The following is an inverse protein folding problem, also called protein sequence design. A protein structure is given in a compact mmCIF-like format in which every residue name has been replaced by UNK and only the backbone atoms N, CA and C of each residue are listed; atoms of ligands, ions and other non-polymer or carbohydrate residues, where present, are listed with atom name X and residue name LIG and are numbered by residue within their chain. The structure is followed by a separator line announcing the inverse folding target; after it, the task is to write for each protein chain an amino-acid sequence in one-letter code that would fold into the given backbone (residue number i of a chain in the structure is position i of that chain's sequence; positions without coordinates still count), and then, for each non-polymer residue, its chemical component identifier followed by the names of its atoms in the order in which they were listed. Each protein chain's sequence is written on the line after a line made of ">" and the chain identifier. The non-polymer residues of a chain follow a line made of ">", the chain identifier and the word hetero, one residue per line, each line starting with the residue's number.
data_IF_410196333241
#
_entry.id   IF_410196333241
#
_cell.length_a   1.000
_cell.length_b   1.000
_cell.length_c   1.000
_cell.angle_alpha   90.00
_cell.angle_beta   90.00
_cell.angle_gamma   90.00
#
_symmetry.space_group_name_H-M   'P 1'
#
loop_
_entity.id
_entity.type
_entity.pdbx_description
1 polymer ?
#
# COMPACT_ATOMS: atom_id res chain seq x y z
N UNK A 1 -8.87 2.97 19.02
CA UNK A 1 -8.25 3.20 17.63
C UNK A 1 -8.49 2.69 17.10
N UNK A 2 -8.67 3.01 15.72
CA UNK A 2 -9.16 2.33 14.54
C UNK A 2 -7.46 1.91 13.58
N UNK A 3 -7.24 1.16 13.74
CA UNK A 3 -6.32 0.09 12.54
C UNK A 3 -6.72 -0.71 11.97
N UNK A 4 -6.83 -0.91 10.34
CA UNK A 4 -6.94 -1.86 9.57
C UNK A 4 -5.48 -3.11 9.40
N UNK A 5 -5.76 -4.00 9.77
CA UNK A 5 -4.69 -5.07 8.86
C UNK A 5 -5.55 -5.70 8.08
N UNK A 6 -4.74 -5.56 6.99
CA UNK A 6 -5.19 -6.50 5.70
C UNK A 6 -4.13 -7.78 4.83
N UNK A 7 -4.57 -8.84 5.63
CA UNK A 7 -3.70 -9.66 4.86
C UNK A 7 -3.85 -10.27 3.47
N UNK A 8 -3.65 -10.09 2.25
CA UNK A 8 -4.22 -10.51 1.32
C UNK A 8 -3.37 -11.24 0.50
N UNK A 9 -4.00 -12.15 -0.85
CA UNK A 9 -3.29 -13.26 -1.55
C UNK A 9 -4.30 -12.91 -2.85
N UNK A 10 -3.63 -13.09 -3.83
CA UNK A 10 -3.90 -13.06 -5.30
C UNK A 10 -4.35 -11.95 -5.59
N UNK A 11 -4.94 -12.30 -7.18
CA UNK A 11 -4.91 -11.46 -8.47
C UNK A 11 -6.03 -10.20 -8.32
N UNK A 12 -5.61 -9.19 -8.61
CA UNK A 12 -6.72 -8.33 -9.41
C UNK A 12 -7.40 -8.05 -8.06
N UNK A 13 -7.22 -7.06 -7.09
CA UNK A 13 -7.90 -6.40 -6.29
C UNK A 13 -7.31 -4.59 -6.28
N UNK A 14 -8.28 -3.66 -6.12
CA UNK A 14 -8.15 -2.05 -5.80
C UNK A 14 -9.16 -2.15 -4.21
N UNK A 15 -8.08 -1.61 -3.35
CA UNK A 15 -8.12 -1.09 -2.37
C UNK A 15 -8.56 0.36 -2.21
N UNK A 16 -9.32 1.10 -1.33
CA UNK A 16 -10.21 2.55 -1.13
C UNK A 16 -9.46 2.43 0.54
N UNK A 17 -9.32 2.83 1.03
CA UNK A 17 -9.05 3.29 2.87
C UNK A 17 -9.14 4.61 2.87
N UNK A 18 -10.44 4.94 3.06
CA UNK A 18 -10.79 6.44 3.79
C UNK A 18 -10.46 6.92 5.31
N UNK A 19 -9.76 7.03 5.77
CA UNK A 19 -9.90 7.43 7.40
C UNK A 19 -9.45 6.86 8.41
N UNK A 20 -8.10 5.89 8.36
CA UNK A 20 -7.43 5.31 9.35
C UNK A 20 -6.10 6.38 9.36
N UNK A 21 -6.10 6.22 10.58
CA UNK A 21 -5.26 6.47 11.78
C UNK A 21 -3.44 6.09 11.27
N UNK A 22 -3.75 4.44 11.50
CA UNK A 22 -2.52 3.49 11.41
C UNK A 22 -3.25 2.59 10.44
N UNK A 23 -2.13 2.40 9.10
CA UNK A 23 -2.93 1.71 8.07
C UNK A 23 -1.45 0.72 7.52
N UNK A 24 -1.70 -0.50 8.00
CA UNK A 24 -0.76 -2.07 8.21
C UNK A 24 -0.91 -2.84 6.67
N UNK A 25 -0.23 -2.96 5.45
CA UNK A 25 -1.02 -3.56 4.81
C UNK A 25 0.30 -4.36 4.09
N UNK A 26 0.29 -6.13 4.29
CA UNK A 26 0.99 -7.11 3.84
C UNK A 26 0.48 -7.88 2.63
N UNK A 27 0.83 -7.97 1.68
CA UNK A 27 0.81 -8.68 0.42
C UNK A 27 1.60 -9.61 0.32
N UNK A 28 1.17 -10.60 -0.25
CA UNK A 28 2.59 -11.60 -1.07
C UNK A 28 1.82 -11.78 -2.39
N UNK A 29 3.15 -12.49 -3.25
CA UNK A 29 3.09 -11.96 -4.55
C UNK A 29 1.80 -11.11 -5.27
N UNK A 30 1.90 -10.00 -4.86
CA UNK A 30 0.49 -9.58 -5.68
C UNK A 30 0.53 -9.15 -6.91
N UNK A 31 -0.60 -9.24 -7.62
CA UNK A 31 -0.23 -8.88 -9.18
C UNK A 31 -1.88 -8.51 -9.72
N UNK A 32 -1.44 -7.22 -10.37
CA UNK A 32 -2.28 -6.27 -10.87
C UNK A 32 -3.32 -5.69 -9.73
N UNK A 33 -2.26 -4.62 -9.01
CA UNK A 33 -3.49 -4.22 -7.56
C UNK A 33 -2.77 -3.02 -7.17
N UNK A 34 -4.06 -2.07 -7.06
CA UNK A 34 -3.90 -0.64 -7.00
C UNK A 34 -4.15 -0.52 -5.17
N UNK A 35 -3.42 0.42 -4.75
CA UNK A 35 -3.75 0.82 -3.72
C UNK A 35 -3.65 2.18 -3.55
N UNK A 36 -4.91 2.88 -3.04
CA UNK A 36 -5.62 4.09 -2.99
C UNK A 36 -5.38 4.49 -1.33
N UNK A 37 -4.63 5.48 -0.79
CA UNK A 37 -5.38 6.37 0.65
C UNK A 37 -5.13 7.60 0.80
N UNK A 38 -6.30 7.96 1.63
CA UNK A 38 -6.78 9.51 1.46
C UNK A 38 -6.37 9.95 2.80
N UNK A 39 -5.04 10.82 3.49
CA UNK A 39 -4.76 11.65 4.40
C UNK A 39 -4.26 10.27 5.05
N UNK A 40 -3.79 9.48 4.99
CA UNK A 40 -2.73 8.56 6.02
C UNK A 40 -2.04 8.99 7.25
N UNK A 41 -2.20 8.94 8.44
CA UNK A 41 -1.32 9.75 8.99
C UNK A 41 0.13 8.49 9.25
N UNK A 42 -0.06 7.60 9.56
CA UNK A 42 0.89 6.17 9.77
C UNK A 42 0.34 5.15 9.05
N UNK A 43 1.85 4.91 8.01
CA UNK A 43 1.39 4.14 7.17
C UNK A 43 2.69 3.18 6.82
N UNK A 44 2.45 1.72 6.99
CA UNK A 44 3.22 0.69 6.72
C UNK A 44 2.56 -0.32 5.61
N UNK A 45 3.69 -0.41 4.61
CA UNK A 45 3.26 -1.36 3.43
C UNK A 45 4.53 -2.37 3.22
N UNK A 46 4.41 -3.56 3.06
CA UNK A 46 4.69 -4.55 2.92
C UNK A 46 4.74 -5.16 1.65
N UNK A 47 5.52 -5.28 0.78
CA UNK A 47 4.71 -6.36 -0.48
C UNK A 47 6.32 -7.28 -0.60
N UNK A 48 5.80 -8.49 -0.94
CA UNK A 48 6.35 -9.87 -0.75
C UNK A 48 6.25 -10.11 -2.42
N UNK A 49 7.51 -9.83 -3.62
CA UNK A 49 7.65 -10.16 -4.88
C UNK A 49 6.34 -9.60 -5.79
N UNK A 50 6.04 -8.37 -5.48
CA UNK A 50 4.67 -7.50 -6.08
C UNK A 50 5.07 -8.09 -7.92
N UNK A 51 3.78 -7.90 -9.00
CA UNK A 51 3.72 -7.65 -10.01
C UNK A 51 2.66 -6.50 -10.47
N UNK A 52 3.45 -5.40 -11.37
CA UNK A 52 2.48 -4.49 -11.52
C UNK A 52 1.73 -4.10 -10.23
N UNK A 53 2.36 -3.33 -9.28
CA UNK A 53 1.29 -2.40 -8.26
C UNK A 53 1.26 -1.43 -8.32
N UNK A 54 0.63 -0.52 -8.09
CA UNK A 54 0.57 0.82 -8.01
C UNK A 54 0.12 1.25 -6.92
N UNK A 55 0.97 2.31 -5.94
CA UNK A 55 0.53 2.78 -4.98
C UNK A 55 0.55 4.71 -4.73
N UNK A 56 -0.86 4.74 -4.55
CA UNK A 56 -1.31 5.93 -4.65
C UNK A 56 -1.54 6.87 -3.04
N UNK A 57 -0.90 7.60 -2.52
CA UNK A 57 -1.07 8.60 -1.48
C UNK A 57 -1.21 9.55 -1.29
N UNK A 58 -2.61 10.16 -0.96
CA UNK A 58 -2.73 11.51 -1.16
C UNK A 58 -2.69 12.26 0.49
N UNK A 59 -1.59 13.26 0.64
CA UNK A 59 -1.56 14.02 1.77
C UNK A 59 -1.04 13.10 2.64
N UNK A 60 0.12 12.17 2.83
CA UNK A 60 0.51 11.44 3.96
C UNK A 60 1.39 11.93 4.55
N UNK A 61 1.27 11.60 6.14
CA UNK A 61 2.51 12.06 6.90
C UNK A 61 3.37 11.07 7.35
N UNK A 62 3.75 9.78 7.67
CA UNK A 62 4.36 9.25 7.89
C UNK A 62 4.22 7.94 7.01
N UNK A 63 5.34 7.38 6.37
CA UNK A 63 4.63 6.24 5.59
C UNK A 63 6.27 5.82 5.53
N UNK A 64 6.56 4.20 5.25
CA UNK A 64 7.35 3.24 5.22
C UNK A 64 6.83 1.92 4.22
N UNK A 65 7.37 1.90 3.12
CA UNK A 65 7.30 1.62 1.95
C UNK A 65 8.31 0.48 1.32
N UNK A 66 7.98 -1.13 2.40
CA UNK A 66 9.07 -2.10 1.97
C UNK A 66 9.22 -3.35 1.06
N UNK A 67 10.29 -2.95 -0.05
CA UNK A 67 9.97 -3.95 -1.40
C UNK A 67 11.26 -4.84 -1.28
N UNK A 68 11.28 -6.31 -1.49
CA UNK A 68 12.44 -6.70 -1.67
C UNK A 68 13.04 -6.58 -2.54
N UNK A 69 13.98 -6.33 -2.86
CA UNK A 69 15.24 -6.19 -4.13
C UNK A 69 14.92 -7.09 -5.14
N UNK A 70 13.59 -6.66 -6.37
CA UNK A 70 13.89 -7.71 -7.61
C UNK A 70 13.10 -6.47 -8.69
N UNK A 71 12.21 -5.43 -8.46
CA UNK A 71 11.58 -5.02 -8.78
C UNK A 71 11.65 -2.91 -8.92
N UNK A 72 11.42 -2.70 -9.89
CA UNK A 72 11.46 -0.71 -10.11
C UNK A 72 10.51 -0.53 -9.41
N UNK A 73 9.29 0.12 -8.50
CA UNK A 73 8.30 0.64 -8.08
C UNK A 73 8.23 1.78 -9.09
N UNK A 74 6.98 2.16 -9.86
CA UNK A 74 6.45 3.52 -9.47
C UNK A 74 5.81 4.31 -8.51
N UNK A 75 6.78 5.31 -7.71
CA UNK A 75 5.64 6.04 -6.92
C UNK A 75 5.63 7.63 -7.12
N UNK A 76 4.24 7.66 -7.90
CA UNK A 76 3.88 8.85 -7.88
C UNK A 76 3.78 9.66 -6.39
N UNK A 77 4.62 10.55 -5.55
CA UNK A 77 3.98 11.13 -4.71
C UNK A 77 3.64 12.44 -5.54
N UNK A 78 1.95 12.30 -4.77
CA UNK A 78 1.24 13.53 -5.33
C UNK A 78 1.22 14.93 -4.03
N UNK A 79 1.75 15.37 -3.77
CA UNK A 79 1.33 16.68 -2.82
C UNK A 79 0.48 17.42 -2.62
#
# INVERSE_FOLDING_TARGET
>A
MLSLLATLSGTMTGYLIELFMYTDITLYNPRYTDITLYNPRYTDITLYNPRYTDITLYNPRYTDITLPIHYFPSFPLLN
#
